data_IF_117152729251
#
_entry.id   IF_117152729251
#
_cell.length_a   1.000
_cell.length_b   1.000
_cell.length_c   1.000
_cell.angle_alpha   90.00
_cell.angle_beta   90.00
_cell.angle_gamma   90.00
#
_symmetry.space_group_name_H-M   'P 1'
#
loop_
_entity.id
_entity.type
_entity.pdbx_description
1 polymer ?
#
# COMPACT_ATOMS: atom_id res chain seq x y z
N UNK A 1 -11.46 6.14 -38.33
CA UNK A 1 -11.40 5.14 -37.45
C UNK A 1 -10.68 5.91 -36.05
N UNK A 2 -11.04 6.58 -35.28
CA UNK A 2 -10.17 7.23 -33.97
C UNK A 2 -10.38 5.94 -32.83
N UNK A 3 -9.55 5.13 -32.59
CA UNK A 3 -9.94 4.11 -31.37
C UNK A 3 -9.68 5.04 -29.86
N UNK A 4 -11.17 4.96 -29.12
CA UNK A 4 -11.11 5.75 -28.04
C UNK A 4 -10.04 5.07 -27.11
N UNK A 5 -9.07 5.59 -26.63
CA UNK A 5 -8.42 4.78 -25.75
C UNK A 5 -9.07 4.54 -24.40
N UNK A 6 -9.85 4.20 -24.09
CA UNK A 6 -10.48 3.75 -22.68
C UNK A 6 -9.63 3.70 -21.59
N UNK A 7 -8.94 5.06 -21.33
CA UNK A 7 -8.16 5.13 -19.88
C UNK A 7 -8.82 4.46 -18.86
N UNK A 8 -8.27 3.19 -18.37
CA UNK A 8 -8.80 2.57 -17.11
C UNK A 8 -9.45 4.05 -16.43
N UNK A 9 -11.02 3.67 -15.95
CA UNK A 9 -11.00 4.76 -14.81
C UNK A 9 -10.76 3.98 -13.49
N UNK A 10 -10.22 4.94 -12.25
CA UNK A 10 -9.69 4.50 -11.08
C UNK A 10 -10.83 3.52 -10.42
N UNK A 11 -9.71 2.52 -10.70
CA UNK A 11 -10.06 1.35 -9.55
C UNK A 11 -9.96 1.15 -8.13
N UNK A 12 -11.49 1.18 -8.02
CA UNK A 12 -11.16 0.78 -6.64
C UNK A 12 -11.31 -0.61 -6.15
N UNK A 13 -9.84 -0.93 -5.23
CA UNK A 13 -9.62 -1.50 -5.21
C UNK A 13 -9.84 -1.98 -3.20
N UNK A 14 -10.40 -3.21 -2.88
CA UNK A 14 -11.09 -3.00 -2.02
C UNK A 14 -9.47 -3.84 -0.79
N UNK A 15 -9.20 -3.08 0.32
CA UNK A 15 -8.60 -3.18 1.31
C UNK A 15 -9.18 -3.15 2.68
N UNK A 16 -8.89 -4.51 2.95
CA UNK A 16 -9.27 -4.52 4.15
C UNK A 16 -7.86 -4.12 5.40
N UNK A 17 -8.37 -3.59 7.00
CA UNK A 17 -7.83 -3.84 7.41
C UNK A 17 -6.46 -4.12 7.84
N UNK A 18 -5.74 -3.37 7.97
CA UNK A 18 -4.16 -4.04 8.37
C UNK A 18 -3.82 -5.01 10.01
N UNK A 19 -3.25 -6.31 9.84
CA UNK A 19 -3.54 -7.14 10.77
C UNK A 19 -3.34 -6.85 12.08
N UNK A 20 -2.99 -5.62 12.74
CA UNK A 20 -2.82 -5.67 13.97
C UNK A 20 -3.97 -5.04 14.78
N UNK A 21 -4.85 -4.63 13.67
CA UNK A 21 -6.05 -3.66 13.66
C UNK A 21 -7.45 -4.68 14.20
N UNK A 22 -7.19 -5.97 13.55
CA UNK A 22 -7.85 -6.82 13.41
C UNK A 22 -8.54 -7.48 15.23
N UNK A 23 -9.27 -8.09 15.22
CA UNK A 23 -9.80 -9.07 16.60
C UNK A 23 -9.02 -9.75 16.95
N UNK A 24 -8.41 -10.35 17.71
CA UNK A 24 -7.61 -11.15 18.05
C UNK A 24 -7.91 -12.74 17.71
N UNK A 25 -9.20 -13.09 17.61
CA UNK A 25 -9.58 -13.99 17.08
C UNK A 25 -9.20 -14.43 15.43
N UNK A 26 -9.35 -13.09 14.34
CA UNK A 26 -8.96 -13.05 13.09
C UNK A 26 -7.17 -13.18 13.25
N UNK A 27 -6.54 -12.85 14.28
CA UNK A 27 -4.60 -12.62 14.15
C UNK A 27 -4.49 -13.93 14.30
N UNK A 28 -4.76 -14.41 15.06
CA UNK A 28 -4.37 -16.13 15.28
C UNK A 28 -4.94 -16.79 14.18
N UNK A 29 -6.21 -16.95 13.70
CA UNK A 29 -6.19 -17.56 12.60
C UNK A 29 -5.45 -17.07 11.29
N UNK A 30 -5.27 -16.06 11.15
CA UNK A 30 -4.21 -15.68 10.42
C UNK A 30 -2.69 -15.91 10.72
N UNK A 31 -2.07 -16.27 11.63
CA UNK A 31 -0.97 -16.86 11.99
C UNK A 31 -1.05 -18.50 11.23
N UNK A 32 -1.80 -19.05 11.76
CA UNK A 32 -2.17 -20.46 11.45
C UNK A 32 -2.25 -20.46 9.94
N UNK A 33 -3.00 -19.82 9.21
CA UNK A 33 -3.20 -19.38 7.66
C UNK A 33 -1.92 -19.50 7.26
N UNK A 34 -0.75 -18.41 7.56
CA UNK A 34 0.18 -17.71 6.59
C UNK A 34 1.37 -18.74 6.84
N UNK A 35 1.82 -19.43 6.18
CA UNK A 35 3.02 -20.34 6.20
C UNK A 35 4.86 -19.86 6.01
N UNK A 36 4.52 -19.39 4.52
CA UNK A 36 6.08 -18.75 4.24
C UNK A 36 5.86 -17.27 3.98
N UNK A 37 4.73 -16.73 4.28
CA UNK A 37 4.55 -15.08 3.59
C UNK A 37 3.27 -14.78 3.93
N UNK A 38 3.41 -13.31 4.52
CA UNK A 38 2.34 -12.77 5.17
C UNK A 38 0.59 -12.07 3.70
N UNK A 39 0.43 -13.12 3.39
CA UNK A 39 -0.42 -13.39 1.73
C UNK A 39 -1.52 -12.70 2.44
N UNK A 40 -1.99 -12.17 3.56
CA UNK A 40 -3.19 -11.14 4.10
C UNK A 40 -2.85 -9.76 3.92
N UNK A 41 -1.49 -9.80 4.54
CA UNK A 41 -1.20 -8.38 4.44
C UNK A 41 -0.54 -7.67 3.11
N UNK A 42 0.04 -8.57 2.19
CA UNK A 42 0.42 -8.24 0.74
C UNK A 42 -0.42 -8.66 -0.23
N UNK A 43 -1.82 -8.94 0.05
CA UNK A 43 -2.66 -9.63 -1.21
C UNK A 43 -4.13 -9.08 -0.74
N UNK A 44 -4.10 -8.52 0.42
CA UNK A 44 -5.74 -7.90 0.65
C UNK A 44 -5.84 -6.60 1.41
N UNK A 45 -4.83 -6.82 2.54
CA UNK A 45 -5.25 -5.54 3.42
C UNK A 45 -4.15 -4.11 2.46
N UNK A 46 -2.93 -4.59 2.49
CA UNK A 46 -2.18 -3.18 1.93
C UNK A 46 -2.11 -3.05 0.59
N UNK A 47 -2.84 -2.27 -0.03
CA UNK A 47 -1.91 -2.32 -1.95
C UNK A 47 -0.65 -1.43 -1.79
N UNK A 48 0.70 -1.75 -2.25
CA UNK A 48 1.66 -1.34 -2.39
C UNK A 48 1.07 0.25 -3.54
N UNK A 49 2.20 0.95 -3.07
CA UNK A 49 2.24 2.23 -4.28
C UNK A 49 1.63 3.63 -4.07
N UNK A 50 1.71 4.63 -5.15
CA UNK A 50 1.03 5.99 -4.09
C UNK A 50 -0.63 5.59 -4.20
N UNK A 51 -1.47 5.90 -3.18
CA UNK A 51 -2.65 5.66 -3.18
C UNK A 51 -3.46 6.54 -1.77
N UNK A 52 -4.69 6.91 -2.16
CA UNK A 52 -5.16 7.73 -1.52
C UNK A 52 -6.27 6.67 -0.15
N UNK A 53 -6.22 6.91 1.09
CA UNK A 53 -6.67 6.50 2.00
C UNK A 53 -6.07 5.05 2.32
N UNK A 54 -6.89 3.61 2.73
CA UNK A 54 -6.42 2.56 2.87
C UNK A 54 -5.77 2.58 4.32
N UNK A 55 -4.76 1.12 4.16
CA UNK A 55 -4.24 0.95 5.14
C UNK A 55 -2.41 1.22 4.66
N UNK A 56 -1.62 2.01 5.88
CA UNK A 56 -0.73 1.73 5.49
C UNK A 56 0.10 0.31 5.99
N UNK A 57 1.20 -0.12 5.46
CA UNK A 57 2.24 -1.38 6.08
C UNK A 57 2.80 -0.46 7.26
N UNK A 58 2.77 -1.70 8.64
CA UNK A 58 3.67 -1.43 9.70
C UNK A 58 5.17 -2.47 10.15
N UNK A 59 5.18 -3.48 9.12
CA UNK A 59 5.84 -3.96 9.43
C UNK A 59 7.21 -4.03 9.58
N UNK A 60 8.32 -2.92 9.55
CA UNK A 60 9.23 -2.70 10.11
C UNK A 60 9.25 -2.00 11.98
N UNK A 61 8.49 -1.53 12.26
CA UNK A 61 8.36 -0.72 13.49
C UNK A 61 7.04 -1.56 14.30
N UNK A 62 6.11 -2.24 13.88
CA UNK A 62 5.14 -2.39 14.45
C UNK A 62 3.95 -1.04 14.12
N UNK A 63 2.88 -1.30 14.32
CA UNK A 63 1.38 -0.93 14.36
C UNK A 63 1.57 0.50 15.88
N UNK A 64 2.33 -0.28 17.16
CA UNK A 64 1.72 0.07 18.23
C UNK A 64 0.70 0.86 18.67
N UNK A 65 0.29 2.18 19.07
CA UNK A 65 -0.74 3.08 18.99
C UNK A 65 -1.26 3.28 18.05
N UNK A 66 -2.31 3.23 17.56
CA UNK A 66 -2.88 3.86 16.56
C UNK A 66 -3.01 5.54 16.02
N UNK A 67 -2.51 5.80 14.88
CA UNK A 67 -2.36 7.08 14.74
C UNK A 67 -3.30 8.05 15.67
N UNK A 68 -3.53 9.28 16.21
CA UNK A 68 -4.17 10.14 16.71
C UNK A 68 -3.82 11.99 16.15
N UNK A 69 -5.30 12.43 16.34
CA UNK A 69 -4.83 13.68 16.07
C UNK A 69 -4.10 14.48 17.07
N UNK A 70 -3.01 15.63 16.93
CA UNK A 70 -2.46 15.87 18.25
C UNK A 70 -3.30 17.10 18.29
N UNK A 71 -4.34 17.70 17.86
CA UNK A 71 -4.91 18.62 18.22
C UNK A 71 -6.26 18.15 19.41
N UNK A 72 -7.23 16.75 18.62
CA UNK A 72 -8.37 16.74 19.35
C UNK A 72 -8.21 15.26 19.85
N UNK A 73 -7.34 15.02 19.35
CA UNK A 73 -6.85 13.32 20.15
C UNK A 73 -8.15 12.08 19.60
N UNK A 74 -8.75 12.39 18.50
CA UNK A 74 -9.65 11.84 17.69
C UNK A 74 -8.89 11.02 16.50
N UNK A 75 -9.33 9.72 16.33
CA UNK A 75 -8.65 8.73 15.56
C UNK A 75 -7.86 9.26 14.24
N UNK A 76 -6.71 9.37 13.78
CA UNK A 76 -6.30 9.25 12.02
C UNK A 76 -5.80 8.84 11.71
N UNK A 77 -6.66 8.96 10.25
CA UNK A 77 -6.94 7.55 9.15
C UNK A 77 -5.66 8.16 8.03
N UNK A 78 -5.61 7.41 7.76
CA UNK A 78 -4.68 7.55 6.62
C UNK A 78 -5.18 8.49 5.03
N UNK A 79 -4.83 9.40 4.82
CA UNK A 79 -5.09 10.03 3.19
C UNK A 79 -4.47 10.01 2.32
N UNK A 80 -3.35 9.76 2.20
CA UNK A 80 -2.17 9.70 0.83
C UNK A 80 -1.33 8.78 1.37
N UNK A 81 -0.80 7.43 0.89
CA UNK A 81 0.34 7.16 0.95
C UNK A 81 0.95 6.92 -0.29
N UNK A 82 2.15 7.46 0.03
CA UNK A 82 3.74 7.25 -0.85
C UNK A 82 3.99 6.16 -0.66
N UNK A 83 4.94 5.91 -2.23
CA UNK A 83 5.41 4.87 -2.06
C UNK A 83 6.59 4.88 -3.57
N UNK A 84 8.13 4.48 -3.02
CA UNK A 84 8.62 4.43 -4.16
C UNK A 84 8.99 3.43 -5.14
N UNK A 85 7.79 2.64 -5.20
CA UNK A 85 7.27 1.41 -6.29
C UNK A 85 5.86 1.42 -6.31
N UNK A 86 5.43 1.32 -7.30
CA UNK A 86 3.71 1.36 -7.46
C UNK A 86 3.67 -0.54 -7.59
N UNK A 87 4.07 -1.40 -7.84
CA UNK A 87 4.47 -2.51 -6.96
C UNK A 87 5.68 -3.12 -6.36
N UNK A 88 5.55 -4.22 -6.29
CA UNK A 88 6.93 -5.49 -6.47
C UNK A 88 7.68 -4.72 -5.03
N UNK A 89 7.18 -4.80 -3.81
CA UNK A 89 7.86 -4.05 -2.79
C UNK A 89 7.95 -5.88 -1.85
N UNK A 90 7.87 -5.65 -0.50
CA UNK A 90 7.78 -6.91 0.52
C UNK A 90 6.66 -7.38 0.33
N UNK A 91 5.22 -7.16 -0.57
CA UNK A 91 4.04 -7.42 -1.37
C UNK A 91 4.69 -8.27 -1.97
N UNK A 92 5.39 -8.25 -3.15
CA UNK A 92 5.52 -9.00 -3.65
C UNK A 92 7.17 -10.40 -4.12
N UNK A 93 6.98 -10.94 -3.10
CA UNK A 93 7.91 -12.45 -2.70
C UNK A 93 7.88 -12.94 -4.22
N UNK A 94 8.74 -13.56 -4.06
CA UNK A 94 9.06 -14.79 -5.60
C UNK A 94 8.18 -15.86 -5.08
N UNK A 95 6.88 -15.53 -6.01
CA UNK A 95 6.05 -17.03 -5.85
C UNK A 95 4.48 -16.42 -5.73
N UNK A 96 4.53 -14.97 -5.47
CA UNK A 96 2.89 -14.49 -4.80
C UNK A 96 2.53 -13.76 -6.24
N UNK A 97 1.37 -14.10 -6.09
CA UNK A 97 0.43 -13.05 -7.06
C UNK A 97 0.55 -12.21 -7.14
N UNK A 98 1.11 -10.75 -7.98
CA UNK A 98 1.60 -9.50 -8.19
C UNK A 98 -0.27 -8.99 -8.31
N UNK A 99 -0.73 -9.20 -7.34
CA UNK A 99 -2.24 -8.22 -6.98
C UNK A 99 -2.29 -6.92 -7.45
N UNK A 100 -1.32 -6.20 -6.89
CA UNK A 100 -1.36 -4.77 -7.16
C UNK A 100 -0.95 -4.20 -8.38
N UNK A 101 -0.18 -5.25 -9.33
CA UNK A 101 0.30 -5.12 -10.41
C UNK A 101 -0.83 -4.67 -11.19
N UNK A 102 -0.79 -3.06 -12.12
CA UNK A 102 -1.70 -3.11 -13.22
C UNK A 102 -1.79 -4.73 -13.82
N UNK A 103 -3.14 -4.16 -14.80
CA UNK A 103 -3.60 -5.62 -15.45
C UNK A 103 -2.32 -4.73 -17.26
N UNK A 104 -2.38 -3.72 -17.51
CA UNK A 104 -1.87 -3.11 -18.50
C UNK A 104 -0.05 -3.44 -18.45
N UNK A 105 -0.04 -3.63 -17.36
CA UNK A 105 1.76 -3.90 -17.21
C UNK A 105 2.03 -5.63 -16.73
N UNK A 106 0.92 -5.93 -16.92
CA UNK A 106 1.09 -7.59 -16.70
C UNK A 106 2.23 -8.69 -17.58
N UNK A 107 2.26 -8.28 -18.48
CA UNK A 107 3.52 -8.58 -19.45
C UNK A 107 4.62 -7.96 -19.49
N UNK A 108 4.89 -7.17 -18.80
CA UNK A 108 6.48 -6.63 -18.47
C UNK A 108 6.81 -7.81 -17.90
N UNK A 109 8.52 -7.59 -18.35
CA UNK A 109 9.63 -9.02 -17.41
C UNK A 109 10.49 -7.95 -16.85
N UNK A 110 10.67 -8.15 -15.65
CA UNK A 110 11.86 -7.97 -15.12
C UNK A 110 13.22 -8.41 -15.87
N UNK A 111 13.35 -9.40 -16.49
CA UNK A 111 14.45 -9.80 -16.98
C UNK A 111 14.58 -9.44 -18.64
N UNK A 112 13.48 -8.67 -18.88
CA UNK A 112 13.51 -8.39 -20.30
C UNK A 112 14.49 -7.09 -20.20
N UNK A 113 15.38 -6.96 -22.29
CA UNK A 113 15.96 -5.95 -21.68
C UNK A 113 15.18 -4.91 -22.23
N UNK A 114 16.11 -3.53 -21.49
CA UNK A 114 15.54 -2.06 -21.73
C UNK A 114 15.00 -1.72 -19.96
N UNK A 115 14.54 -0.36 -20.13
CA UNK A 115 13.67 -0.10 -18.48
C UNK A 115 12.09 0.12 -18.95
N UNK A 116 11.84 -0.69 -19.79
CA UNK A 116 10.14 -0.21 -19.67
C UNK A 116 9.42 -0.57 -18.20
N UNK A 117 9.77 -2.28 -18.15
CA UNK A 117 9.65 -2.61 -16.50
C UNK A 117 9.48 -1.84 -15.33
N UNK A 118 11.39 -0.98 -15.32
CA UNK A 118 11.37 -0.07 -14.38
C UNK A 118 10.80 0.96 -14.15
N UNK A 119 10.75 1.52 -15.57
CA UNK A 119 9.86 3.22 -15.38
C UNK A 119 8.54 2.63 -15.35
N UNK A 120 7.93 1.83 -14.92
CA UNK A 120 6.19 1.51 -15.37
C UNK A 120 6.02 1.42 -13.48
N UNK A 121 6.95 0.27 -12.99
CA UNK A 121 7.03 -0.10 -11.90
C UNK A 121 7.36 1.57 -10.51
N UNK A 122 8.27 2.28 -11.03
CA UNK A 122 8.68 3.50 -10.37
C UNK A 122 8.50 4.59 -11.22
N UNK A 123 7.12 5.16 -11.57
CA UNK A 123 6.68 6.16 -12.87
C UNK A 123 6.75 7.09 -11.94
N UNK A 124 7.02 7.47 -10.87
CA UNK A 124 7.07 8.72 -9.96
C UNK A 124 8.80 9.17 -9.76
N UNK A 125 9.39 8.22 -9.56
CA UNK A 125 10.74 8.32 -9.24
C UNK A 125 10.76 8.59 -7.75
N UNK A 126 9.88 8.43 -7.49
CA UNK A 126 10.31 9.15 -5.71
C UNK A 126 11.04 7.92 -4.70
N UNK A 127 12.12 8.52 -4.00
CA UNK A 127 13.13 7.66 -3.21
C UNK A 127 12.09 8.16 -1.68
N UNK A 128 11.31 6.91 -1.38
CA UNK A 128 10.99 7.04 0.15
C UNK A 128 11.69 5.95 0.92
N UNK A 129 12.89 7.32 2.24
CA UNK A 129 13.45 6.66 2.93
C UNK A 129 14.59 5.45 2.71
N UNK A 130 14.68 3.99 2.28
CA UNK A 130 15.48 3.09 2.10
C UNK A 130 14.45 2.53 0.63
N UNK A 131 13.67 3.14 -0.28
CA UNK A 131 13.29 2.42 -1.23
C UNK A 131 11.74 1.59 -0.45
N UNK A 132 11.05 2.30 0.29
CA UNK A 132 10.05 2.16 1.39
C UNK A 132 8.82 2.95 0.98
N UNK A 133 7.58 2.60 1.58
CA UNK A 133 6.71 3.71 1.75
C UNK A 133 6.32 4.82 2.93
N UNK A 134 5.82 5.73 3.03
CA UNK A 134 5.23 6.50 3.91
C UNK A 134 3.77 7.30 3.72
N UNK A 135 3.51 7.42 4.88
CA UNK A 135 1.71 8.15 4.85
C UNK A 135 1.63 9.69 5.78
N UNK A 136 0.74 10.11 5.29
CA UNK A 136 0.01 11.27 5.34
C UNK A 136 -1.43 10.98 6.44
N UNK A 137 -1.10 11.32 7.87
CA UNK A 137 -2.31 11.11 8.70
C UNK A 137 -3.24 12.23 8.70
N UNK A 138 -4.32 12.26 8.66
CA UNK A 138 -5.49 12.90 9.12
C UNK A 138 -6.47 13.01 10.36
N UNK A 139 -6.84 13.83 10.48
CA UNK A 139 -7.89 13.94 11.18
C UNK A 139 -9.04 13.40 10.83
N UNK A 140 -10.31 12.10 11.67
CA UNK A 140 -11.15 11.64 11.21
C UNK A 140 -12.46 12.70 11.63
N UNK A 141 -11.80 13.93 12.82
CA UNK A 141 -13.23 14.89 13.18
C UNK A 141 -13.37 16.30 12.69
N UNK A 142 -12.32 16.58 12.13
CA UNK A 142 -11.93 17.64 11.25
C UNK A 142 -10.55 18.23 10.10
N UNK A 143 -10.74 18.28 9.50
CA UNK A 143 -9.93 18.18 7.76
C UNK A 143 -9.16 18.71 8.07
N UNK A 144 -9.49 20.03 8.40
CA UNK A 144 -8.65 21.40 8.95
C UNK A 144 -7.26 21.05 10.13
N UNK A 145 -7.22 20.35 10.93
CA UNK A 145 -6.35 20.09 12.11
C UNK A 145 -5.13 19.61 10.76
N UNK A 146 -4.27 19.99 11.97
CA UNK A 146 -2.37 19.24 11.08
C UNK A 146 -2.70 17.63 11.26
N UNK A 147 -2.21 17.52 9.74
CA UNK A 147 -1.57 16.33 9.22
C UNK A 147 -0.09 15.67 9.62
N UNK A 148 -0.22 14.16 9.90
CA UNK A 148 1.46 13.81 10.39
C UNK A 148 1.48 13.11 9.35
N UNK A 149 2.99 12.81 9.39
CA UNK A 149 3.50 12.11 8.29
C UNK A 149 4.20 11.02 9.23
N UNK A 150 4.15 9.60 8.25
CA UNK A 150 5.34 8.58 9.45
C UNK A 150 5.95 7.92 7.98
N UNK A 151 7.11 7.69 7.86
CA UNK A 151 8.17 6.61 7.08
C UNK A 151 8.20 5.70 7.98
N UNK A 152 8.77 4.37 6.77
CA UNK A 152 9.77 3.31 7.34
C UNK A 152 10.91 2.87 6.46
#
# INVERSE_FOLDING_TARGET
MAGSELRPGPRTDIEYPYHEVLPQELQDALEDWETDYPAYQYGLSIASGCKMGGGMSWNVTDMGDPPTCARCRAPAHLILQLDSSEWGGESDHRGGPPRWRPTEDADLDIGAPGDAYWAAKEPTGLEVGRYSHGGFFGCSADHRHPVTFHCQ
#
